data_IF_454363264846
#
_entry.id   IF_454363264846
#
_cell.length_a   1.000
_cell.length_b   1.000
_cell.length_c   1.000
_cell.angle_alpha   90.00
_cell.angle_beta   90.00
_cell.angle_gamma   90.00
#
_symmetry.space_group_name_H-M   'P 1'
#
loop_
_entity.id
_entity.type
_entity.pdbx_description
1 polymer ?
#
# COMPACT_ATOMS: atom_id res chain seq x y z
N UNK A 1 -45.50 -16.47 -55.78
CA UNK A 1 -43.56 -16.55 -55.08
C UNK A 1 -43.17 -15.31 -55.67
N UNK A 2 -42.83 -14.48 -54.24
CA UNK A 2 -42.19 -13.13 -54.08
C UNK A 2 -41.14 -13.54 -53.04
N UNK A 3 -39.81 -13.50 -53.14
CA UNK A 3 -39.39 -13.59 -52.24
C UNK A 3 -38.84 -12.49 -51.33
N UNK A 4 -38.74 -12.52 -49.84
CA UNK A 4 -38.64 -11.92 -49.22
C UNK A 4 -37.18 -11.94 -48.82
N UNK A 5 -36.01 -10.70 -49.03
CA UNK A 5 -35.04 -11.07 -48.64
C UNK A 5 -34.82 -10.20 -47.17
N UNK A 6 -35.06 -10.67 -46.00
CA UNK A 6 -34.37 -9.77 -44.43
C UNK A 6 -33.01 -9.67 -44.67
N UNK A 7 -32.44 -8.53 -44.49
CA UNK A 7 -31.26 -8.12 -44.22
C UNK A 7 -31.40 -7.93 -42.60
N UNK A 8 -30.45 -9.10 -42.16
CA UNK A 8 -29.98 -9.26 -40.81
C UNK A 8 -28.93 -8.13 -40.42
N UNK A 9 -28.81 -7.04 -40.05
CA UNK A 9 -27.92 -6.07 -39.37
C UNK A 9 -27.03 -6.66 -38.16
N UNK A 10 -26.49 -7.41 -38.18
CA UNK A 10 -25.88 -7.51 -36.96
C UNK A 10 -24.70 -6.22 -36.74
N UNK A 11 -25.39 -5.79 -35.67
CA UNK A 11 -24.75 -4.47 -34.73
C UNK A 11 -23.37 -4.60 -33.96
N UNK A 12 -22.34 -5.04 -34.18
CA UNK A 12 -20.84 -5.56 -33.26
C UNK A 12 -21.03 -4.30 -32.44
N UNK A 13 -21.43 -4.28 -31.37
CA UNK A 13 -21.33 -3.35 -30.46
C UNK A 13 -19.77 -3.91 -29.88
N UNK A 14 -18.91 -3.61 -30.70
CA UNK A 14 -17.51 -3.72 -29.85
C UNK A 14 -17.43 -2.14 -28.63
N UNK A 15 -17.57 -3.21 -27.63
CA UNK A 15 -17.51 -2.71 -26.55
C UNK A 15 -15.38 -2.03 -26.48
N UNK A 16 -15.40 -1.01 -26.44
CA UNK A 16 -13.87 -0.36 -26.77
C UNK A 16 -13.34 -1.16 -25.12
N UNK A 17 -12.82 -1.75 -24.87
CA UNK A 17 -12.16 -1.92 -23.85
C UNK A 17 -10.82 -0.99 -24.00
N UNK A 18 -11.20 0.18 -22.90
CA UNK A 18 -10.03 1.22 -22.78
C UNK A 18 -8.78 0.99 -21.62
N UNK A 19 -8.00 0.17 -22.76
CA UNK A 19 -6.73 0.12 -21.83
C UNK A 19 -6.16 1.01 -21.26
N UNK A 20 -6.58 1.50 -20.10
CA UNK A 20 -6.12 2.52 -18.86
C UNK A 20 -4.88 1.73 -18.58
N UNK A 21 -3.75 2.76 -19.52
CA UNK A 21 -2.33 2.26 -18.89
C UNK A 21 -1.75 2.43 -17.54
N UNK A 22 -1.46 1.35 -17.24
CA UNK A 22 -1.19 1.13 -15.91
C UNK A 22 0.21 1.15 -15.68
N UNK A 23 0.92 2.47 -14.36
CA UNK A 23 2.01 2.46 -14.31
C UNK A 23 2.57 1.22 -13.52
N UNK A 24 1.88 0.30 -12.80
CA UNK A 24 2.40 -0.91 -12.21
C UNK A 24 2.50 -1.92 -13.20
N UNK A 25 3.80 -2.53 -12.98
CA UNK A 25 3.86 -3.68 -13.82
C UNK A 25 3.40 -5.22 -13.91
N UNK A 26 2.99 -5.31 -12.72
CA UNK A 26 2.03 -6.34 -12.79
C UNK A 26 0.63 -6.16 -12.08
N UNK A 27 -0.70 -6.41 -12.17
CA UNK A 27 -1.97 -5.55 -11.94
C UNK A 27 -2.90 -7.17 -11.71
N UNK A 28 -3.11 -6.77 -10.55
CA UNK A 28 -4.68 -7.86 -10.67
C UNK A 28 -5.96 -7.10 -9.37
N UNK A 29 -7.15 -7.35 -9.97
CA UNK A 29 -8.51 -6.68 -9.36
C UNK A 29 -9.55 -7.50 -9.55
N UNK A 30 -9.37 -8.26 -8.60
CA UNK A 30 -10.53 -9.48 -8.24
C UNK A 30 -12.04 -8.63 -7.05
N UNK A 31 -13.36 -9.16 -7.92
CA UNK A 31 -14.63 -9.17 -7.25
C UNK A 31 -14.66 -10.19 -6.06
N UNK A 32 -14.80 -9.69 -4.79
CA UNK A 32 -14.21 -10.51 -3.60
C UNK A 32 -15.32 -11.57 -3.55
N UNK A 33 -16.39 -11.55 -3.92
CA UNK A 33 -18.06 -11.90 -3.63
C UNK A 33 -18.02 -12.95 -4.64
N UNK A 34 -17.21 -13.07 -6.03
CA UNK A 34 -17.52 -13.80 -7.20
C UNK A 34 -16.46 -14.46 -7.63
N UNK A 35 -15.42 -13.98 -7.20
CA UNK A 35 -14.17 -14.41 -7.09
C UNK A 35 -13.54 -13.61 -9.21
N UNK A 36 -14.76 -12.93 -9.58
CA UNK A 36 -14.59 -12.83 -11.22
C UNK A 36 -13.03 -11.98 -10.95
N UNK A 37 -12.14 -11.98 -11.93
CA UNK A 37 -11.38 -10.60 -12.07
C UNK A 37 -11.57 -9.83 -12.87
N UNK A 38 -11.72 -8.73 -12.22
CA UNK A 38 -12.18 -7.57 -13.16
C UNK A 38 -10.72 -6.82 -14.31
N UNK A 39 -9.54 -6.98 -13.38
CA UNK A 39 -8.79 -6.33 -14.36
C UNK A 39 -7.56 -7.33 -14.13
N UNK A 40 -6.47 -7.54 -15.09
CA UNK A 40 -5.31 -8.57 -15.31
C UNK A 40 -4.63 -8.13 -16.02
N UNK A 41 -2.79 -7.78 -15.37
CA UNK A 41 -1.84 -7.54 -16.48
C UNK A 41 -0.63 -8.11 -15.36
N UNK A 42 0.06 -9.37 -15.94
CA UNK A 42 1.29 -9.78 -15.61
C UNK A 42 0.60 -10.71 -14.08
N UNK A 43 -0.23 -10.86 -13.57
CA UNK A 43 -0.67 -11.32 -12.44
C UNK A 43 -0.02 -12.70 -11.94
N UNK A 44 0.62 -13.55 -12.79
CA UNK A 44 1.51 -15.13 -12.01
C UNK A 44 2.81 -14.19 -12.27
N UNK A 45 3.09 -12.88 -12.38
CA UNK A 45 4.60 -12.78 -12.28
C UNK A 45 5.47 -12.70 -10.71
N UNK A 46 6.14 -13.38 -10.69
CA UNK A 46 7.06 -13.66 -9.56
C UNK A 46 7.94 -12.26 -9.57
N UNK A 47 7.56 -11.93 -8.09
CA UNK A 47 8.18 -10.35 -7.99
C UNK A 47 8.60 -9.99 -6.45
N UNK A 48 9.75 -9.55 -5.92
CA UNK A 48 9.61 -9.15 -4.75
C UNK A 48 8.34 -8.13 -3.87
N UNK A 49 7.88 -8.90 -3.09
CA UNK A 49 6.92 -7.92 -2.45
C UNK A 49 6.96 -6.72 -1.65
N UNK A 50 8.46 -6.62 -1.03
CA UNK A 50 8.37 -5.84 0.02
C UNK A 50 7.52 -5.87 1.21
N UNK A 51 7.23 -4.87 2.08
CA UNK A 51 6.82 -4.87 3.25
C UNK A 51 5.10 -5.63 3.02
N UNK A 52 4.26 -5.73 1.80
CA UNK A 52 3.44 -6.62 1.67
C UNK A 52 3.34 -8.43 2.47
N UNK A 53 4.66 -8.33 2.82
CA UNK A 53 5.07 -9.76 3.54
C UNK A 53 4.73 -9.53 5.46
N UNK A 54 4.53 -8.43 5.46
CA UNK A 54 3.85 -8.05 7.27
C UNK A 54 2.47 -8.32 6.98
N UNK A 55 1.79 -8.52 5.61
CA UNK A 55 0.35 -9.30 6.45
C UNK A 55 0.40 -10.62 6.51
N UNK A 56 1.52 -11.76 5.86
CA UNK A 56 1.64 -12.65 6.43
C UNK A 56 2.04 -13.46 7.76
N UNK A 57 3.34 -12.22 8.35
CA UNK A 57 3.91 -11.86 9.19
C UNK A 57 2.98 -11.77 10.67
N UNK A 58 1.57 -10.59 10.31
CA UNK A 58 0.72 -10.64 11.14
C UNK A 58 -0.60 -11.82 11.47
N UNK A 59 -0.74 -12.47 10.42
CA UNK A 59 -1.57 -13.50 10.37
C UNK A 59 -0.87 -14.30 11.43
N UNK A 60 0.54 -15.08 10.83
CA UNK A 60 0.94 -15.76 11.79
C UNK A 60 1.25 -15.49 13.21
N UNK A 61 1.40 -14.33 13.69
CA UNK A 61 1.26 -14.16 14.90
C UNK A 61 -0.32 -14.45 15.38
N UNK A 62 -1.01 -14.06 14.39
CA UNK A 62 -2.68 -14.21 15.65
C UNK A 62 -2.57 -15.51 15.46
N UNK A 63 -2.16 -16.14 14.76
CA UNK A 63 -2.64 -17.36 14.71
C UNK A 63 -1.96 -18.39 15.93
N UNK A 64 -0.81 -17.74 16.17
CA UNK A 64 -0.29 -18.40 17.76
C UNK A 64 -1.01 -18.10 18.92
N UNK A 65 -2.00 -16.97 18.93
CA UNK A 65 -3.01 -16.83 20.21
C UNK A 65 -2.42 -16.74 21.66
N UNK A 66 -1.09 -15.84 21.83
CA UNK A 66 -0.14 -15.24 22.47
C UNK A 66 -0.83 -14.05 23.09
N UNK A 67 -0.52 -13.47 24.21
CA UNK A 67 -0.85 -12.82 25.03
C UNK A 67 -0.71 -11.38 24.45
N UNK A 68 -1.74 -10.70 23.87
CA UNK A 68 -1.51 -9.51 23.42
C UNK A 68 -1.09 -8.30 23.89
N UNK A 69 -1.47 -8.87 25.22
CA UNK A 69 -0.63 -7.43 26.55
C UNK A 69 0.83 -7.80 27.56
N UNK A 70 1.15 -9.11 26.58
CA UNK A 70 2.78 -9.23 27.33
C UNK A 70 4.12 -8.41 26.25
N UNK A 71 4.77 -7.84 26.82
CA UNK A 71 5.47 -6.43 26.86
C UNK A 71 6.77 -7.60 25.83
N UNK A 72 6.79 -7.19 24.96
CA UNK A 72 8.34 -7.55 23.86
C UNK A 72 9.48 -6.33 23.92
N UNK A 73 10.37 -6.79 24.08
CA UNK A 73 11.46 -6.06 24.45
C UNK A 73 11.69 -6.08 22.77
N UNK A 74 12.20 -4.43 22.32
CA UNK A 74 12.54 -4.66 21.19
C UNK A 74 14.38 -4.79 21.22
N UNK A 75 15.23 -5.45 20.87
CA UNK A 75 16.43 -6.18 20.87
C UNK A 75 17.22 -5.57 19.94
N UNK A 76 18.56 -5.51 20.18
CA UNK A 76 19.33 -5.10 18.94
C UNK A 76 19.65 -6.34 17.72
N UNK A 77 18.93 -6.89 18.12
CA UNK A 77 18.81 -8.20 16.60
C UNK A 77 17.99 -7.68 15.89
N UNK A 78 16.84 -7.23 16.33
CA UNK A 78 15.82 -6.34 14.99
C UNK A 78 15.70 -5.25 15.10
N UNK A 79 16.90 -4.60 14.49
CA UNK A 79 17.64 -3.50 13.97
C UNK A 79 17.88 -4.11 11.73
N UNK A 80 17.45 -3.33 11.41
CA UNK A 80 17.40 -3.63 10.16
C UNK A 80 18.93 -3.58 9.42
N UNK A 81 19.86 -4.59 9.56
CA UNK A 81 21.43 -4.11 8.69
C UNK A 81 21.22 -4.56 7.35
N UNK A 82 20.24 -4.74 6.50
CA UNK A 82 20.21 -5.26 5.18
C UNK A 82 19.92 -3.79 4.40
N UNK A 83 18.66 -2.75 4.63
CA UNK A 83 18.37 -2.13 4.13
C UNK A 83 18.71 -1.00 4.69
N UNK A 84 19.16 -0.56 6.35
CA UNK A 84 19.34 0.51 6.95
C UNK A 84 18.33 1.31 7.39
N UNK A 85 17.11 0.91 7.23
CA UNK A 85 15.70 1.23 7.51
C UNK A 85 15.76 1.97 8.92
N UNK A 86 14.94 3.19 9.06
CA UNK A 86 14.92 3.82 10.31
C UNK A 86 13.82 3.57 11.16
N UNK A 87 13.61 3.18 12.33
CA UNK A 87 12.67 3.15 13.64
C UNK A 87 12.48 3.76 14.13
N UNK A 88 11.42 4.82 14.92
CA UNK A 88 11.37 5.29 15.88
C UNK A 88 10.93 4.77 17.13
N UNK A 89 11.14 3.08 16.98
CA UNK A 89 11.03 2.32 18.03
C UNK A 89 12.41 2.12 18.46
N UNK A 90 12.87 2.74 19.61
CA UNK A 90 14.38 2.65 20.27
C UNK A 90 14.54 1.33 20.81
N UNK A 91 15.47 0.60 20.67
CA UNK A 91 16.06 -0.78 21.40
C UNK A 91 15.90 -0.71 22.54
N UNK A 92 16.08 -1.64 23.50
CA UNK A 92 15.42 -1.76 25.24
C UNK A 92 14.00 -0.97 25.59
N UNK A 93 13.18 -0.74 24.17
CA UNK A 93 11.99 -0.48 24.39
C UNK A 93 10.92 -1.86 25.05
N UNK A 94 10.07 -1.97 25.90
CA UNK A 94 8.99 -2.83 26.31
C UNK A 94 8.13 -2.43 25.45
N UNK A 95 7.25 -3.23 25.16
CA UNK A 95 5.63 -2.53 23.95
C UNK A 95 4.93 -3.63 24.14
N UNK A 96 3.94 -3.73 24.48
CA UNK A 96 2.82 -4.35 24.60
C UNK A 96 2.55 -5.10 22.86
N UNK A 97 2.44 -6.42 22.43
CA UNK A 97 2.24 -7.14 21.58
C UNK A 97 1.43 -6.53 20.83
N UNK A 98 0.03 -6.09 21.04
CA UNK A 98 -0.68 -5.45 20.30
C UNK A 98 -0.72 -4.08 19.52
N UNK A 99 0.40 -3.39 20.61
CA UNK A 99 1.26 -2.31 19.75
C UNK A 99 2.71 -2.64 18.88
N UNK A 100 3.18 -3.22 18.86
CA UNK A 100 4.09 -3.56 17.93
C UNK A 100 3.32 -4.29 16.28
N UNK A 101 2.34 -5.28 17.03
CA UNK A 101 1.66 -5.60 15.85
C UNK A 101 1.29 -4.41 14.96
N UNK A 102 0.31 -3.13 15.65
CA UNK A 102 0.09 -2.04 15.17
C UNK A 102 1.04 -1.15 14.52
N UNK A 103 2.54 -1.06 14.72
CA UNK A 103 3.37 -0.45 14.21
C UNK A 103 3.65 -0.97 13.08
N UNK A 104 3.98 -2.56 13.11
CA UNK A 104 4.25 -3.12 12.45
C UNK A 104 3.30 -3.12 11.01
N UNK A 105 2.43 -2.75 10.82
CA UNK A 105 1.38 -2.93 10.30
C UNK A 105 0.55 -1.73 9.10
N UNK A 106 0.98 -0.88 10.38
CA UNK A 106 0.08 0.87 10.03
C UNK A 106 1.26 1.95 9.52
N UNK A 107 2.54 1.91 10.44
CA UNK A 107 3.69 2.50 9.57
C UNK A 107 4.81 1.87 9.08
N UNK A 108 4.34 0.23 8.69
CA UNK A 108 5.16 -0.78 8.31
C UNK A 108 6.18 -0.81 9.04
N UNK A 109 6.44 -0.81 9.97
CA UNK A 109 7.68 -0.58 10.93
C UNK A 109 8.52 -2.04 10.65
N UNK A 110 9.76 -2.17 9.97
CA UNK A 110 10.95 -2.96 10.53
C UNK A 110 10.91 -3.97 11.49
N UNK A 111 11.73 -3.37 12.38
CA UNK A 111 12.27 -3.62 13.67
C UNK A 111 10.99 -3.95 14.81
N UNK A 112 9.91 -3.36 14.68
CA UNK A 112 8.41 -4.16 15.29
C UNK A 112 8.46 -5.54 14.25
N UNK A 113 8.14 -5.90 13.20
CA UNK A 113 8.03 -7.42 12.41
C UNK A 113 9.22 -7.92 12.89
N UNK A 114 10.48 -7.78 13.05
CA UNK A 114 11.55 -8.56 13.18
C UNK A 114 11.34 -9.10 14.85
N UNK A 115 10.91 -8.14 15.72
CA UNK A 115 10.77 -8.26 17.47
C UNK A 115 9.35 -9.06 17.09
N UNK A 116 8.66 -8.92 16.68
CA UNK A 116 7.44 -10.14 16.76
C UNK A 116 7.63 -11.40 15.96
N UNK A 117 8.32 -11.66 15.34
CA UNK A 117 9.16 -12.83 14.73
C UNK A 117 9.91 -14.06 15.49
N UNK A 118 10.86 -12.63 16.22
CA UNK A 118 11.80 -13.01 17.29
C UNK A 118 11.13 -13.89 18.56
N UNK A 119 10.31 -13.39 18.50
CA UNK A 119 10.06 -13.35 20.20
C UNK A 119 8.39 -14.30 19.94
N UNK A 120 8.33 -14.61 18.64
CA UNK A 120 7.18 -15.92 18.59
C UNK A 120 7.51 -17.36 19.17
N UNK A 121 6.57 -18.02 19.53
CA UNK A 121 6.56 -18.86 20.26
C UNK A 121 7.88 -20.59 19.99
N UNK A 122 8.83 -20.57 20.30
CA UNK A 122 10.43 -21.52 19.48
C UNK A 122 11.22 -20.95 18.41
N UNK A 123 10.65 -19.42 18.49
CA UNK A 123 11.72 -18.07 17.76
C UNK A 123 11.55 -18.15 16.54
N UNK A 124 12.21 -17.78 16.15
CA UNK A 124 12.18 -17.42 14.32
C UNK A 124 12.39 -18.54 13.17
N UNK A 125 12.68 -19.45 13.83
CA UNK A 125 12.69 -20.84 13.41
C UNK A 125 11.48 -21.21 13.64
N UNK A 126 11.00 -21.63 14.21
CA UNK A 126 9.29 -21.62 14.60
C UNK A 126 8.05 -20.73 13.74
N UNK A 127 8.69 -19.85 13.85
CA UNK A 127 7.98 -18.40 13.24
C UNK A 127 8.25 -18.92 11.31
N UNK A 128 9.29 -19.49 11.05
CA UNK A 128 9.53 -19.59 9.41
C UNK A 128 8.89 -20.90 9.32
N UNK A 129 8.35 -21.63 9.82
CA UNK A 129 7.84 -22.96 9.64
C UNK A 129 6.24 -22.72 9.67
N UNK A 130 6.14 -21.81 10.85
CA UNK A 130 4.62 -20.69 10.45
C UNK A 130 3.96 -20.39 9.32
N UNK A 131 4.89 -19.56 8.96
CA UNK A 131 5.17 -18.92 7.63
C UNK A 131 4.81 -20.35 6.54
N UNK A 132 5.58 -20.90 6.42
CA UNK A 132 5.47 -21.49 5.65
C UNK A 132 4.16 -22.73 5.45
N UNK A 133 3.83 -23.40 6.36
CA UNK A 133 2.30 -23.96 6.36
C UNK A 133 1.57 -22.96 6.24
N UNK A 134 1.44 -21.70 6.50
CA UNK A 134 0.16 -20.87 6.38
C UNK A 134 0.15 -20.36 4.77
N UNK A 135 1.59 -20.44 3.82
CA UNK A 135 1.57 -20.02 2.46
C UNK A 135 0.71 -21.43 1.50
N UNK A 136 1.18 -23.08 2.61
CA UNK A 136 0.89 -24.13 1.81
C UNK A 136 -0.79 -23.90 2.35
N UNK A 137 -1.56 -23.85 3.31
CA UNK A 137 -2.68 -23.64 3.60
C UNK A 137 -3.64 -23.02 2.92
N UNK A 138 -2.75 -21.23 2.26
CA UNK A 138 -3.48 -20.76 1.56
C UNK A 138 -3.55 -20.91 -0.58
N UNK A 139 -2.75 -21.96 -0.45
CA UNK A 139 -2.40 -22.34 -2.03
C UNK A 139 -1.56 -21.39 -2.62
N UNK A 140 -0.69 -20.99 -1.81
CA UNK A 140 -0.16 -19.65 -2.43
C UNK A 140 1.50 -20.21 -3.01
N UNK A 141 1.00 -20.95 -4.14
CA UNK A 141 2.22 -21.59 -4.55
C UNK A 141 3.61 -20.92 -5.32
N UNK A 142 3.41 -19.69 -5.44
CA UNK A 142 4.62 -19.03 -6.34
C UNK A 142 5.13 -17.98 -5.11
N UNK A 143 4.93 -18.19 -4.00
CA UNK A 143 5.23 -17.76 -2.98
C UNK A 143 6.16 -18.06 -2.21
N UNK A 144 7.26 -17.06 -2.00
CA UNK A 144 8.33 -17.46 -0.98
C UNK A 144 8.29 -16.19 0.30
N UNK A 145 8.55 -16.43 1.42
CA UNK A 145 8.87 -15.69 2.73
C UNK A 145 9.72 -16.30 3.34
N UNK A 146 11.00 -15.59 3.20
CA UNK A 146 12.09 -16.07 4.31
C UNK A 146 12.72 -15.67 5.33
N UNK A 147 12.01 -14.07 5.47
CA UNK A 147 12.11 -13.11 6.88
C UNK A 147 10.42 -12.23 6.82
N UNK A 148 10.30 -12.05 8.21
CA UNK A 148 8.88 -11.32 8.21
C UNK A 148 8.86 -9.94 8.21
N UNK A 149 9.80 -9.07 7.68
CA UNK A 149 9.95 -7.45 7.51
C UNK A 149 9.46 -7.07 6.15
N UNK A 150 10.17 -8.21 4.91
CA UNK A 150 9.72 -7.45 3.10
C UNK A 150 11.20 -6.91 2.96
N UNK A 151 12.18 -6.74 3.46
CA UNK A 151 13.46 -6.11 3.16
C UNK A 151 13.89 -7.14 2.05
N UNK A 152 14.13 -8.48 2.55
CA UNK A 152 14.68 -9.24 1.43
C UNK A 152 14.22 -9.37 0.10
N UNK A 153 14.79 -9.41 -0.82
CA UNK A 153 14.26 -9.52 -2.31
C UNK A 153 14.10 -10.79 -2.59
N UNK A 154 14.00 -11.86 -1.40
CA UNK A 154 13.74 -12.84 -1.92
C UNK A 154 12.43 -13.11 -1.52
N UNK A 155 11.89 -12.40 -0.26
CA UNK A 155 10.51 -12.21 -0.51
C UNK A 155 9.59 -12.11 -1.67
N UNK A 156 9.01 -12.86 -2.28
CA UNK A 156 8.29 -12.74 -3.54
C UNK A 156 7.38 -13.33 -3.67
N UNK A 157 6.14 -13.08 -4.51
CA UNK A 157 5.11 -13.65 -4.76
C UNK A 157 4.76 -12.72 -6.33
N UNK A 158 3.02 -14.03 -6.36
CA UNK A 158 2.29 -12.83 -7.31
C UNK A 158 1.51 -12.44 -7.25
N UNK A 159 0.87 -11.30 -8.00
CA UNK A 159 -0.60 -10.69 -7.68
C UNK A 159 -1.78 -11.75 -7.92
N UNK A 160 -1.60 -12.84 -7.87
CA UNK A 160 -2.98 -13.78 -7.72
C UNK A 160 -2.43 -14.22 -6.08
N UNK A 161 -1.19 -14.87 -6.02
CA UNK A 161 -1.07 -15.52 -4.92
C UNK A 161 -1.41 -14.32 -3.28
N UNK A 162 -0.97 -12.88 -3.77
CA UNK A 162 -1.28 -11.81 -3.01
C UNK A 162 -2.64 -11.60 -3.03
N UNK A 163 -3.86 -11.73 -3.26
CA UNK A 163 -5.20 -11.96 -3.60
C UNK A 163 -5.76 -12.83 -2.26
N UNK A 164 -5.08 -13.61 -2.57
CA UNK A 164 -5.14 -15.18 -2.14
C UNK A 164 -4.51 -14.33 -0.38
N UNK A 165 -3.50 -14.05 0.19
CA UNK A 165 -2.99 -13.49 1.26
C UNK A 165 -4.10 -12.36 1.94
N UNK A 166 -4.97 -11.35 0.51
CA UNK A 166 -5.46 -9.99 1.52
C UNK A 166 -6.91 -11.07 1.62
N UNK A 167 -7.49 -11.78 0.91
CA UNK A 167 -8.40 -12.56 1.17
C UNK A 167 -8.72 -12.99 2.84
N UNK A 168 -7.64 -14.01 2.87
CA UNK A 168 -7.82 -14.62 4.04
C UNK A 168 -7.11 -13.66 5.59
N UNK A 169 -6.58 -12.60 5.24
CA UNK A 169 -6.01 -11.33 6.22
C UNK A 169 -7.39 -10.41 6.54
N UNK A 170 -8.07 -10.50 5.64
CA UNK A 170 -9.29 -10.00 6.42
C UNK A 170 -10.29 -10.42 7.61
N UNK A 171 -10.06 -11.99 7.52
CA UNK A 171 -11.17 -12.20 8.33
C UNK A 171 -10.25 -12.05 10.00
N UNK A 172 -9.26 -11.66 10.19
CA UNK A 172 -8.71 -11.13 10.74
C UNK A 172 -9.16 -9.80 11.60
N UNK A 173 -9.91 -9.65 12.53
CA UNK A 173 -10.18 -8.10 13.00
C UNK A 173 -9.22 -7.15 13.42
N UNK A 174 -8.09 -7.72 13.86
CA UNK A 174 -6.78 -6.70 14.47
C UNK A 174 -6.43 -6.34 13.22
N UNK A 175 -6.25 -7.46 11.98
CA UNK A 175 -5.52 -6.93 10.88
C UNK A 175 -6.37 -5.83 9.84
N UNK A 176 -7.49 -5.88 9.91
CA UNK A 176 -8.38 -4.93 9.19
C UNK A 176 -8.60 -3.84 9.90
N UNK A 177 -8.55 -3.43 11.16
CA UNK A 177 -8.54 -2.12 12.35
C UNK A 177 -7.68 -1.80 12.05
N UNK A 178 -6.10 -2.36 12.50
CA UNK A 178 -5.09 -1.91 12.16
C UNK A 178 -4.75 -0.81 10.90
N UNK A 179 -5.01 -1.72 9.48
CA UNK A 179 -4.76 -1.33 8.16
C UNK A 179 -5.45 -0.24 8.07
N UNK A 180 -6.58 -0.13 8.14
CA UNK A 180 -7.66 0.78 8.20
C UNK A 180 -7.72 2.05 8.91
N UNK A 181 -6.83 2.26 10.33
CA UNK A 181 -6.71 3.18 11.20
C UNK A 181 -5.98 4.33 10.22
N UNK A 182 -6.14 5.27 10.22
CA UNK A 182 -4.87 6.42 9.39
C UNK A 182 -4.16 6.61 10.20
N UNK A 183 -4.47 6.50 11.37
CA UNK A 183 -3.28 6.94 12.61
C UNK A 183 -3.50 6.48 13.75
N UNK A 184 -2.21 6.59 14.65
CA UNK A 184 -2.80 5.94 16.34
C UNK A 184 -1.20 6.74 16.79
N UNK A 185 -1.52 6.54 18.05
CA UNK A 185 -0.38 7.15 19.47
C UNK A 185 -0.40 6.20 20.22
N UNK A 186 1.48 5.98 20.59
CA UNK A 186 1.56 4.45 20.94
C UNK A 186 2.71 5.60 22.23
N UNK A 187 2.60 4.86 23.42
CA UNK A 187 3.11 5.10 24.64
C UNK A 187 4.91 4.04 24.67
N UNK A 188 5.71 4.82 23.98
CA UNK A 188 7.22 4.25 24.06
C UNK A 188 7.89 5.16 25.26
N UNK A 189 8.56 4.54 26.26
CA UNK A 189 9.16 4.31 27.32
C UNK A 189 8.66 6.01 27.41
N UNK A 190 7.44 5.84 28.05
CA UNK A 190 6.98 7.11 28.72
C UNK A 190 6.26 8.53 27.94
N UNK A 191 6.61 8.21 26.49
CA UNK A 191 6.61 8.86 25.59
C UNK A 191 5.17 8.98 24.81
N UNK A 192 4.13 9.79 24.38
CA UNK A 192 3.37 9.22 23.50
C UNK A 192 4.09 9.85 21.74
N UNK A 193 3.92 8.43 21.35
CA UNK A 193 4.70 8.85 19.59
C UNK A 193 3.07 8.47 18.42
N UNK A 194 3.20 9.12 17.68
CA UNK A 194 2.07 9.40 17.05
C UNK A 194 3.01 8.32 15.38
N UNK A 195 1.62 7.73 15.26
CA UNK A 195 2.10 6.38 14.12
C UNK A 195 1.13 6.87 13.33
N UNK A 196 1.28 6.94 11.38
CA UNK A 196 0.17 7.43 10.27
C UNK A 196 0.69 6.19 9.60
N UNK A 197 -0.54 5.59 8.75
CA UNK A 197 -0.55 4.60 8.38
C UNK A 197 0.10 5.26 6.62
N UNK A 198 0.91 4.46 6.36
CA UNK A 198 1.86 3.93 4.78
C UNK A 198 0.65 4.66 3.55
N UNK A 199 -0.28 4.17 3.18
CA UNK A 199 -1.24 4.62 2.51
C UNK A 199 -2.23 5.54 2.52
N UNK A 200 -1.61 6.59 2.21
CA UNK A 200 -2.95 7.80 2.00
C UNK A 200 -4.34 8.32 2.10
N UNK A 201 -4.20 6.73 1.32
CA UNK A 201 -5.76 6.76 0.61
C UNK A 201 -6.91 5.92 1.87
N UNK A 202 -5.98 5.66 3.27
CA UNK A 202 -7.10 5.37 4.60
C UNK A 202 -7.15 6.78 4.97
N UNK A 203 -9.09 6.82 5.24
CA UNK A 203 -9.30 7.91 5.44
C UNK A 203 -9.57 8.93 4.74
N UNK A 204 -9.25 8.22 3.66
CA UNK A 204 -9.53 9.61 2.30
C UNK A 204 -10.69 9.72 1.98
N UNK A 205 -11.33 10.93 1.43
CA UNK A 205 -12.62 11.47 1.50
C UNK A 205 -13.44 10.58 0.17
N UNK A 206 -14.04 9.19 -0.04
CA UNK A 206 -14.39 8.46 -1.07
C UNK A 206 -13.75 7.67 -0.69
N UNK A 207 -13.22 7.14 -0.41
CA UNK A 207 -12.14 5.67 0.02
C UNK A 207 -13.15 4.71 0.88
N UNK A 208 -13.68 3.96 0.77
CA UNK A 208 -13.91 2.95 1.84
C UNK A 208 -13.17 1.79 1.62
N UNK A 209 -11.84 1.29 2.64
CA UNK A 209 -11.42 0.31 2.72
C UNK A 209 -11.22 -0.39 3.73
N UNK A 210 -11.34 -1.71 3.74
CA UNK A 210 -11.48 -2.71 4.20
C UNK A 210 -10.33 -3.65 4.83
N UNK A 211 -9.25 -3.44 4.23
CA UNK A 211 -7.59 -3.87 4.77
C UNK A 211 -6.37 -2.99 3.73
N UNK A 212 -5.84 -2.54 3.83
CA UNK A 212 -4.70 -2.30 3.33
C UNK A 212 -3.18 -2.60 3.83
N UNK A 213 -2.44 -2.47 2.65
CA UNK A 213 -0.73 -2.80 2.55
C UNK A 213 0.20 -1.84 1.61
N UNK A 214 0.87 -1.36 2.05
CA UNK A 214 1.86 -0.30 1.24
C UNK A 214 3.15 -1.51 1.79
N UNK A 215 3.99 -1.26 0.21
CA UNK A 215 5.70 -1.99 -0.03
C UNK A 215 6.34 -0.52 -0.75
N UNK A 216 7.56 -1.29 -0.10
CA UNK A 216 8.58 -0.37 -1.11
C UNK A 216 9.98 -1.06 -0.41
N UNK A 217 10.75 -1.46 -1.75
CA UNK A 217 12.41 -1.46 -1.39
C UNK A 217 12.76 -1.15 -2.92
N UNK A 218 14.30 -1.00 -3.16
CA UNK A 218 14.68 -0.49 -4.42
C UNK A 218 14.43 -1.56 -5.90
N UNK A 219 14.66 -2.98 -5.15
CA UNK A 219 13.73 -3.86 -6.10
C UNK A 219 12.55 -4.53 -6.05
N UNK A 220 11.23 -3.98 -5.20
CA UNK A 220 10.21 -4.74 -5.59
C UNK A 220 9.69 -3.45 -5.80
N UNK A 221 9.97 -2.30 -6.44
CA UNK A 221 9.44 -0.69 -6.65
C UNK A 221 8.26 -0.27 -5.44
N UNK A 222 7.25 0.00 -6.08
CA UNK A 222 6.36 0.47 -5.21
C UNK A 222 5.22 -0.55 -5.42
N UNK A 223 4.91 -1.04 -3.83
CA UNK A 223 3.92 -2.42 -4.31
C UNK A 223 2.04 -1.67 -3.25
N UNK A 224 1.19 -2.23 -3.54
CA UNK A 224 -0.10 -2.04 -2.79
C UNK A 224 -0.95 -3.00 -2.79
N UNK A 225 -1.70 -3.80 -1.39
CA UNK A 225 -2.69 -4.44 -1.37
C UNK A 225 -3.45 -3.62 -0.95
N UNK A 226 -4.35 -3.82 -1.45
CA UNK A 226 -5.91 -2.78 -0.89
C UNK A 226 -7.37 -4.13 -1.02
N UNK A 227 -8.27 -3.57 0.00
CA UNK A 227 -9.49 -4.46 -0.39
C UNK A 227 -10.19 -3.00 0.04
N UNK A 228 -11.37 -3.00 -1.03
CA UNK A 228 -12.29 -1.54 -1.05
C UNK A 228 -13.58 -2.10 -1.32
N UNK A 229 -14.33 -0.99 -0.89
CA UNK A 229 -15.97 -0.80 -1.26
C UNK A 229 -15.95 0.39 -2.32
N UNK A 230 -16.68 -0.13 -3.53
CA UNK A 230 -16.94 0.89 -4.50
C UNK A 230 -18.14 0.25 -5.01
N UNK A 231 -19.60 1.44 -5.10
CA UNK A 231 -21.23 1.01 -5.95
C UNK A 231 -21.41 0.06 -5.15
N UNK A 232 -20.99 -0.54 -3.89
CA UNK A 232 -21.47 -1.69 -2.99
C UNK A 232 -20.93 -3.10 -3.31
N UNK A 233 -19.78 -3.18 -4.22
CA UNK A 233 -19.17 -4.19 -4.20
C UNK A 233 -18.02 -4.20 -3.37
N UNK A 234 -17.64 -5.57 -3.23
CA UNK A 234 -16.28 -5.33 -2.60
C UNK A 234 -14.85 -6.09 -3.47
N UNK A 235 -13.66 -5.38 -3.34
CA UNK A 235 -12.91 -5.42 -4.74
C UNK A 235 -11.67 -5.67 -3.91
N UNK A 236 -10.74 -6.90 -4.29
CA UNK A 236 -9.60 -6.90 -3.75
C UNK A 236 -8.10 -6.31 -4.92
N UNK A 237 -7.68 -5.61 -4.71
CA UNK A 237 -6.55 -4.99 -5.65
C UNK A 237 -5.42 -4.92 -5.33
N UNK A 238 -4.37 -5.50 -6.31
CA UNK A 238 -2.98 -5.92 -6.01
C UNK A 238 -2.00 -5.30 -7.07
N UNK A 239 -1.50 -4.22 -6.87
CA UNK A 239 -0.71 -3.84 -7.20
C UNK A 239 0.83 -3.89 -7.22
N UNK A 240 1.65 -4.13 -8.09
CA UNK A 240 3.07 -4.40 -7.99
C UNK A 240 4.21 -3.49 -8.62
N UNK A 241 5.12 -3.14 -7.97
CA UNK A 241 6.49 -2.95 -8.97
C UNK A 241 5.89 -1.06 -9.50
N UNK A 242 4.93 -0.75 -8.94
CA UNK A 242 4.99 0.89 -9.53
C UNK A 242 6.35 1.50 -9.49
N UNK A 243 7.27 2.42 -10.44
CA UNK A 243 7.70 2.73 -10.77
C UNK A 243 7.96 4.38 -9.65
N UNK A 244 7.04 4.84 -8.69
CA UNK A 244 6.86 5.95 -7.82
C UNK A 244 5.12 5.59 -7.21
N UNK A 245 5.55 6.65 -5.81
CA UNK A 245 4.25 6.25 -5.03
C UNK A 245 2.94 6.94 -6.17
N UNK A 246 3.20 8.26 -6.76
CA UNK A 246 2.13 8.92 -7.52
C UNK A 246 1.69 8.05 -8.71
N UNK A 247 2.25 7.08 -9.41
CA UNK A 247 1.78 6.09 -10.56
C UNK A 247 1.11 5.10 -9.91
N UNK A 248 1.41 4.52 -8.30
CA UNK A 248 0.80 3.70 -7.27
C UNK A 248 -0.60 4.66 -7.19
N UNK A 249 -0.49 5.37 -6.80
CA UNK A 249 -2.06 6.26 -6.84
C UNK A 249 -3.12 6.68 -7.33
N UNK A 250 -2.08 6.95 -8.86
CA UNK A 250 -3.14 7.00 -9.80
C UNK A 250 -3.71 5.70 -10.55
N UNK A 251 -2.91 4.61 -10.46
CA UNK A 251 -3.30 3.32 -10.83
C UNK A 251 -4.76 3.05 -9.93
N UNK A 252 -4.51 2.84 -8.43
CA UNK A 252 -5.76 2.99 -7.70
C UNK A 252 -7.06 3.93 -8.24
N UNK A 253 -6.80 4.89 -8.16
CA UNK A 253 -7.67 5.95 -8.69
C UNK A 253 -8.52 5.48 -10.10
N UNK A 254 -7.55 5.07 -11.19
CA UNK A 254 -8.41 4.64 -12.16
C UNK A 254 -8.74 3.45 -12.55
N UNK A 255 -8.24 2.99 -11.51
CA UNK A 255 -9.32 1.32 -10.93
C UNK A 255 -10.83 2.00 -10.45
N UNK A 256 -10.70 2.46 -9.22
CA UNK A 256 -11.72 3.15 -8.65
C UNK A 256 -12.66 3.73 -9.84
N UNK A 257 -12.51 4.76 -10.88
CA UNK A 257 -13.29 5.16 -11.60
C UNK A 257 -13.75 4.60 -12.57
N UNK A 258 -12.79 3.67 -13.01
CA UNK A 258 -13.29 2.49 -14.38
C UNK A 258 -13.91 0.87 -14.12
N UNK A 259 -13.23 0.82 -13.65
CA UNK A 259 -13.64 -0.61 -13.24
C UNK A 259 -14.60 -0.87 -11.86
N UNK A 260 -14.46 -0.23 -10.78
CA UNK A 260 -15.74 -0.10 -10.06
C UNK A 260 -16.82 0.52 -10.24
N UNK A 261 -16.91 1.19 -11.28
CA UNK A 261 -18.27 1.92 -11.53
C UNK A 261 -18.29 2.95 -10.45
N UNK A 262 -17.37 3.68 -9.63
CA UNK A 262 -17.66 5.14 -9.45
C UNK A 262 -17.68 6.00 -10.27
N UNK A 263 -18.84 6.95 -10.47
CA UNK A 263 -18.98 7.99 -11.60
C UNK A 263 -17.80 9.12 -10.61
N UNK A 264 -16.76 9.62 -11.17
CA UNK A 264 -16.06 10.18 -11.28
C UNK A 264 -16.93 11.50 -10.04
N UNK A 265 -15.45 11.48 -8.88
CA UNK A 265 -16.39 12.88 -8.60
C UNK A 265 -16.23 13.73 -9.18
N UNK A 266 -17.79 14.58 -9.67
CA UNK A 266 -18.08 15.54 -10.48
C UNK A 266 -16.54 16.72 -9.60
N UNK A 267 -15.75 16.87 -11.31
CA UNK A 267 -14.69 18.04 -11.36
C UNK A 267 -15.58 18.91 -10.57
N UNK A 268 -14.69 19.32 -9.35
CA UNK A 268 -14.99 21.25 -9.02
C UNK A 268 -15.59 22.15 -9.80
N UNK A 269 -16.46 22.23 -10.70
CA UNK A 269 -16.74 23.51 -11.64
C UNK A 269 -15.69 24.73 -10.87
N UNK A 270 -15.19 25.14 -11.30
CA UNK A 270 -14.19 26.22 -10.99
C UNK A 270 -15.27 27.18 -10.75
N UNK A 271 -16.32 27.57 -10.00
CA UNK A 271 -16.96 28.76 -10.06
C UNK A 271 -16.42 29.60 -9.19
N UNK A 272 -15.61 30.12 -10.00
CA UNK A 272 -14.77 31.52 -10.39
C UNK A 272 -14.41 32.08 -11.64
N UNK A 273 -14.82 32.85 -12.38
CA UNK A 273 -14.32 33.92 -13.36
C UNK A 273 -13.15 34.58 -12.49
N UNK A 274 -11.81 34.32 -11.99
CA UNK A 274 -11.38 35.88 -11.78
C UNK A 274 -11.19 36.79 -12.45
N UNK A 275 -12.21 37.58 -12.68
CA UNK A 275 -11.86 38.88 -13.21
C UNK A 275 -10.64 39.57 -13.22
N UNK A 276 -9.62 39.56 -14.08
CA UNK A 276 -8.62 40.43 -13.98
C UNK A 276 -8.90 41.67 -14.72
N UNK A 277 -8.57 42.60 -13.59
CA UNK A 277 -8.57 43.97 -13.74
C UNK A 277 -7.28 44.89 -14.44
N UNK A 278 -7.31 44.90 -15.22
CA UNK A 278 -5.92 45.68 -15.76
C UNK A 278 -6.31 46.90 -15.03
N UNK A 279 -5.03 47.92 -14.64
CA UNK A 279 -5.61 48.85 -14.40
C UNK A 279 -4.21 49.25 -15.09
N UNK A 280 -4.43 50.22 -15.98
CA UNK A 280 -3.15 51.01 -16.87
C UNK A 280 -2.72 52.15 -16.19
N UNK A 281 -1.48 52.08 -15.75
CA UNK A 281 -0.69 53.08 -15.71
C UNK A 281 0.96 53.56 -16.34
N UNK A 282 0.65 54.39 -17.15
CA UNK A 282 2.03 55.02 -17.82
C UNK A 282 2.26 55.94 -17.03
N UNK A 283 3.90 55.70 -16.58
CA UNK A 283 4.48 56.74 -16.68
C UNK A 283 6.67 56.68 -16.28
N UNK A 284 7.37 56.78 -17.27
CA UNK A 284 8.53 57.18 -17.22
C UNK A 284 9.93 57.03 -16.23
N UNK A 285 10.64 55.99 -17.09
CA UNK A 285 11.90 56.52 -17.56
C UNK A 285 12.62 57.19 -15.81
N UNK A 286 13.84 56.40 -15.84
CA UNK A 286 15.23 56.95 -16.23
C UNK A 286 16.30 56.42 -14.63
N UNK A 287 17.42 56.18 -15.40
CA UNK A 287 18.55 56.02 -14.50
C UNK A 287 19.37 54.99 -13.57
N UNK A 288 19.88 53.82 -13.98
CA UNK A 288 21.52 53.67 -14.38
C UNK A 288 22.16 53.92 -12.91
N UNK A 289 22.47 52.47 -12.06
CA UNK A 289 24.27 51.94 -12.18
C UNK A 289 24.07 50.92 -11.47
N UNK A 290 24.81 49.84 -12.50
CA UNK A 290 25.72 48.39 -11.97
C UNK A 290 27.18 48.94 -11.34
N UNK A 291 27.49 48.37 -10.42
CA UNK A 291 28.52 47.81 -9.83
C UNK A 291 28.70 48.31 -8.97
N UNK A 292 29.68 46.98 -7.52
CA UNK A 292 30.97 46.19 -7.90
C UNK A 292 30.86 45.21 -6.27
N UNK A 293 31.71 43.96 -6.62
CA UNK A 293 30.91 42.65 -5.87
C UNK A 293 32.91 43.22 -5.17
N UNK A 294 32.17 43.44 -3.86
CA UNK A 294 34.01 42.19 -2.38
C UNK A 294 33.25 41.49 -2.07
N UNK A 295 33.92 41.06 -1.54
CA UNK A 295 34.33 39.45 -0.60
C UNK A 295 34.13 39.47 0.61
N UNK A 296 34.07 38.22 1.55
CA UNK A 296 33.33 37.86 2.63
C UNK A 296 34.29 38.52 3.92
N UNK A 297 33.77 38.71 5.05
CA UNK A 297 34.38 38.20 6.51
C UNK A 297 34.15 37.28 6.92
N UNK A 298 34.95 36.37 7.90
CA UNK A 298 35.24 35.82 8.60
C UNK A 298 35.69 36.28 10.05
N UNK A 299 34.70 35.23 11.54
CA UNK A 299 35.22 35.93 12.72
C UNK A 299 34.37 36.04 13.22
N UNK A 300 33.70 35.34 14.33
CA UNK A 300 34.26 34.65 15.17
C UNK A 300 33.17 33.23 15.79
#
# INVERSE_FOLDING_TARGET
MKKLFAAVLMSVSAAAAFAVPFGSQSVLVVEDDTGKVLLEKNADSVVPIASLTKLMTAMVILDAKQDMDELIEIDKSDVDTLKHSTSRVPVGASIARRDVLQLALMSSDNRAAAALARTYPGGSVAFGAAVKRKIAALGMTQTVIEEPTGLSPQNRSTAADLVKMASAAANYPDITRITTDPKDIIKIKGRDVEYHNTNRLVGAKGWDIGLSKTGYTQEAGRCLIMRVKAAGKNATMVLLNAGANSVRILDALNIRRHVLGDSAPTALTADNPMRVKVSSGGGRVKHVKVRRHRRPKTGA
#
